data_IF_288220855405
#
_entry.id   IF_288220855405
#
_cell.length_a   1.000
_cell.length_b   1.000
_cell.length_c   1.000
_cell.angle_alpha   90.00
_cell.angle_beta   90.00
_cell.angle_gamma   90.00
#
_symmetry.space_group_name_H-M   'P 1'
#
loop_
_entity.id
_entity.type
_entity.pdbx_description
1 polymer ?
#
# COMPACT_ATOMS: atom_id res chain seq x y z
N UNK A 1 10.14 4.86 0.69
CA UNK A 1 10.15 4.05 1.33
C UNK A 1 9.04 3.26 1.62
N UNK A 2 9.33 1.88 2.42
CA UNK A 2 8.64 1.25 2.92
C UNK A 2 8.08 0.60 4.46
N UNK A 3 6.90 0.61 4.55
CA UNK A 3 6.61 0.76 5.63
C UNK A 3 6.11 -0.46 6.27
N UNK A 4 6.51 -1.42 7.36
CA UNK A 4 5.82 -2.92 7.74
C UNK A 4 4.99 -2.55 8.63
N UNK A 5 3.89 -2.76 8.26
CA UNK A 5 2.99 -2.64 9.37
C UNK A 5 2.73 -3.99 10.44
N UNK A 6 1.54 -4.06 11.36
CA UNK A 6 1.54 -5.87 11.85
C UNK A 6 0.72 -6.44 11.65
N UNK A 7 0.34 -6.68 10.50
CA UNK A 7 -0.58 -8.03 10.01
C UNK A 7 0.06 -8.96 9.32
N UNK A 8 -0.64 -9.66 8.60
CA UNK A 8 0.08 -10.97 8.44
C UNK A 8 1.12 -10.52 7.02
N UNK A 9 1.98 -11.27 7.27
CA UNK A 9 3.19 -10.92 5.66
C UNK A 9 3.61 -12.36 5.60
N UNK A 10 3.75 -12.63 4.38
CA UNK A 10 4.41 -13.81 3.72
C UNK A 10 6.26 -12.96 3.46
N UNK A 11 6.83 -13.91 4.37
CA UNK A 11 8.00 -13.27 4.44
C UNK A 11 9.17 -13.49 3.23
N UNK A 12 9.01 -14.66 2.21
CA UNK A 12 9.75 -14.48 1.04
C UNK A 12 9.21 -13.89 0.39
N UNK A 13 8.16 -13.60 0.06
CA UNK A 13 7.79 -12.37 -1.10
C UNK A 13 8.34 -10.69 -0.77
N UNK A 14 7.59 -10.86 0.68
CA UNK A 14 7.97 -9.30 1.18
C UNK A 14 10.10 -9.28 0.56
N UNK A 15 10.53 -10.47 1.18
CA UNK A 15 11.78 -10.21 1.30
C UNK A 15 12.57 -10.32 -0.62
N UNK A 16 12.26 -10.90 -1.39
CA UNK A 16 12.09 -10.83 -2.74
C UNK A 16 11.74 -9.13 -3.72
N UNK A 17 10.40 -9.02 -2.88
CA UNK A 17 9.80 -7.86 -3.34
C UNK A 17 10.95 -6.27 -2.85
N UNK A 18 10.99 -6.17 -1.73
CA UNK A 18 12.40 -5.26 -1.35
C UNK A 18 13.46 -5.57 -1.77
N UNK A 19 13.92 -6.45 -2.39
CA UNK A 19 15.27 -6.57 -3.66
C UNK A 19 15.25 -5.93 -4.89
N UNK A 20 13.43 -6.29 -5.35
CA UNK A 20 13.40 -6.05 -6.48
C UNK A 20 13.63 -4.32 -6.16
N UNK A 21 12.56 -3.78 -5.51
CA UNK A 21 12.20 -2.48 -5.36
C UNK A 21 13.99 -1.66 -5.08
N UNK A 22 14.74 -2.13 -4.47
CA UNK A 22 16.20 -1.99 -4.10
C UNK A 22 16.79 -1.70 -5.23
N UNK A 23 16.65 -2.92 -6.11
CA UNK A 23 17.18 -3.08 -7.64
C UNK A 23 16.75 -1.98 -8.39
N UNK A 24 15.48 -1.80 -8.90
CA UNK A 24 15.40 -0.82 -9.40
C UNK A 24 15.56 1.17 -9.18
N UNK A 25 15.36 0.76 -7.61
CA UNK A 25 16.05 2.43 -7.35
C UNK A 25 17.54 2.19 -7.24
N UNK A 26 18.46 2.06 -7.83
CA UNK A 26 19.89 1.53 -7.62
C UNK A 26 20.83 3.27 -6.77
N UNK A 27 19.86 4.49 -7.58
CA UNK A 27 20.80 5.49 -7.19
C UNK A 27 20.00 6.14 -5.85
N UNK A 28 18.98 5.19 -5.17
CA UNK A 28 18.54 5.71 -3.18
C UNK A 28 18.43 4.39 -2.56
N UNK A 29 19.12 4.90 -1.39
CA UNK A 29 18.66 3.34 -0.54
C UNK A 29 16.88 3.47 -0.10
N UNK A 30 16.47 2.56 -0.03
CA UNK A 30 15.16 2.54 0.90
C UNK A 30 15.27 2.43 1.42
N UNK A 31 14.24 3.65 2.37
CA UNK A 31 14.18 3.75 3.91
C UNK A 31 13.15 2.65 4.41
N UNK A 32 13.36 1.96 5.10
CA UNK A 32 12.37 0.89 6.05
C UNK A 32 12.32 1.06 7.44
N UNK A 33 11.21 0.90 7.69
CA UNK A 33 9.78 1.57 8.49
C UNK A 33 9.37 0.10 9.17
N UNK A 34 9.51 0.47 10.33
CA UNK A 34 8.63 -0.78 11.49
C UNK A 34 7.29 0.18 11.92
N UNK A 35 6.14 -0.13 11.95
CA UNK A 35 5.11 0.27 12.68
C UNK A 35 4.64 -0.78 14.02
N UNK A 36 4.86 -0.92 14.76
CA UNK A 36 4.30 -1.04 15.67
C UNK A 36 4.70 -2.65 15.57
N UNK A 37 3.78 -3.86 15.81
CA UNK A 37 4.07 -5.37 15.67
C UNK A 37 4.62 -5.63 14.59
N UNK A 38 4.66 -4.48 13.57
CA UNK A 38 5.64 -4.87 11.85
C UNK A 38 7.36 -4.79 12.24
N UNK A 39 7.89 -4.63 13.64
CA UNK A 39 8.64 -4.89 13.99
C UNK A 39 9.27 -6.27 13.92
N UNK A 40 8.34 -6.99 14.46
CA UNK A 40 8.44 -8.18 14.53
C UNK A 40 8.76 -9.27 13.37
N UNK A 41 8.58 -8.51 11.86
CA UNK A 41 8.97 -9.21 10.60
C UNK A 41 10.60 -8.71 9.89
N UNK A 42 11.20 -7.53 11.07
CA UNK A 42 12.21 -7.54 10.65
C UNK A 42 13.57 -8.33 12.15
N UNK A 43 13.01 -8.63 12.70
CA UNK A 43 13.56 -9.92 13.68
C UNK A 43 13.24 -10.80 13.18
N UNK A 44 12.46 -11.08 12.71
CA UNK A 44 12.45 -12.84 11.94
C UNK A 44 13.35 -12.66 10.58
N UNK A 45 13.30 -11.57 9.63
CA UNK A 45 14.16 -11.86 8.85
C UNK A 45 15.42 -11.30 8.69
N UNK A 46 15.89 -10.59 9.95
CA UNK A 46 17.20 -9.97 9.96
C UNK A 46 17.53 -8.91 9.29
N UNK A 47 16.73 -8.20 8.91
CA UNK A 47 16.32 -6.78 8.23
C UNK A 47 16.06 -5.99 9.65
N UNK A 48 17.04 -4.44 9.12
CA UNK A 48 16.96 -3.65 10.51
C UNK A 48 16.30 -2.51 9.87
N UNK A 49 15.50 -2.20 10.22
CA UNK A 49 14.07 -0.65 10.11
C UNK A 49 15.44 0.41 10.25
N UNK A 50 15.59 1.50 9.81
CA UNK A 50 15.86 2.55 9.70
C UNK A 50 15.12 3.42 10.56
N UNK A 51 13.49 3.27 10.37
CA UNK A 51 12.84 4.16 11.77
C UNK A 51 12.08 2.46 12.26
N UNK A 52 11.21 2.72 13.43
CA UNK A 52 10.46 2.23 13.98
C UNK A 52 9.41 2.91 15.01
N UNK A 53 8.45 2.93 14.98
CA UNK A 53 7.40 4.16 15.28
C UNK A 53 6.06 3.11 15.66
N UNK A 54 5.82 3.72 16.87
CA UNK A 54 4.76 3.10 17.20
C UNK A 54 4.47 2.71 19.09
N UNK A 55 3.40 2.40 20.00
CA UNK A 55 3.92 1.83 21.16
C UNK A 55 4.11 0.84 21.83
N UNK A 56 4.16 0.08 20.68
CA UNK A 56 5.37 -1.66 20.98
C UNK A 56 4.39 -2.21 22.19
N UNK A 57 3.04 -1.97 22.54
CA UNK A 57 2.43 -2.85 23.45
C UNK A 57 1.75 -4.21 22.65
N UNK A 58 1.84 -4.43 21.77
CA UNK A 58 1.59 -5.22 20.48
C UNK A 58 2.92 -6.47 20.03
N UNK A 59 3.77 -5.49 20.53
CA UNK A 59 5.05 -6.42 20.13
C UNK A 59 5.33 -7.74 20.93
N UNK A 60 5.50 -8.70 20.52
CA UNK A 60 6.11 -10.21 21.17
C UNK A 60 7.41 -9.55 21.82
N UNK A 61 7.42 -10.33 23.03
CA UNK A 61 8.56 -10.35 23.89
C UNK A 61 9.67 -10.43 23.23
N UNK A 62 10.25 -11.13 22.58
CA UNK A 62 11.61 -11.17 21.97
C UNK A 62 11.60 -10.21 20.44
N UNK A 63 10.29 -9.35 20.28
CA UNK A 63 10.43 -8.02 19.35
C UNK A 63 10.58 -6.75 20.05
N UNK A 64 10.73 -6.83 21.91
CA UNK A 64 10.91 -5.95 22.47
C UNK A 64 12.10 -6.38 22.80
N UNK A 65 12.95 -7.12 22.81
CA UNK A 65 14.23 -7.31 23.11
C UNK A 65 14.85 -7.07 22.10
N UNK A 66 14.37 -7.65 20.88
CA UNK A 66 14.77 -6.51 19.54
C UNK A 66 14.89 -5.44 19.08
N UNK A 67 13.99 -4.68 19.75
CA UNK A 67 13.86 -3.20 19.49
C UNK A 67 14.87 -2.16 20.49
N UNK A 68 15.44 -3.07 21.79
CA UNK A 68 16.52 -2.57 22.73
C UNK A 68 17.45 -2.71 22.02
N UNK A 69 17.57 -4.06 21.06
CA UNK A 69 19.37 -3.74 20.88
C UNK A 69 19.39 -3.51 19.39
N UNK A 70 18.35 -2.25 18.99
CA UNK A 70 18.50 -1.55 17.79
C UNK A 70 19.48 -0.18 18.46
N UNK A 71 20.48 -0.11 17.74
CA UNK A 71 21.43 0.76 17.74
C UNK A 71 21.42 2.21 16.64
N UNK A 72 21.04 1.47 15.31
CA UNK A 72 20.92 2.60 14.39
C UNK A 72 19.80 2.93 14.07
N UNK A 73 19.10 2.21 14.91
CA UNK A 73 17.35 2.74 14.21
C UNK A 73 16.71 3.97 15.27
N UNK A 74 16.36 4.85 14.17
CA UNK A 74 15.50 5.98 15.16
C UNK A 74 14.33 5.44 15.37
N UNK A 75 13.90 5.36 16.65
CA UNK A 75 12.72 5.27 17.44
C UNK A 75 11.81 5.94 18.26
N UNK A 76 10.75 5.77 17.49
CA UNK A 76 9.40 6.96 17.63
C UNK A 76 8.89 6.59 18.60
N UNK A 77 8.92 6.65 20.08
CA UNK A 77 7.36 6.11 20.88
C UNK A 77 6.21 6.95 21.23
N UNK A 78 5.38 6.27 20.72
CA UNK A 78 3.52 6.95 20.60
C UNK A 78 3.16 7.08 21.97
N UNK A 79 2.52 7.77 21.88
CA UNK A 79 1.29 7.55 23.19
C UNK A 79 0.22 6.28 22.87
N UNK A 80 0.05 5.74 23.96
CA UNK A 80 -0.87 4.70 23.72
C UNK A 80 -2.80 5.63 22.82
N UNK A 81 -2.73 6.53 24.18
CA UNK A 81 -3.91 7.23 23.10
C UNK A 81 -4.03 8.28 22.53
N UNK A 82 -3.97 7.77 21.22
CA UNK A 82 -4.00 8.69 19.76
C UNK A 82 -5.25 8.38 18.75
N UNK A 83 -5.55 9.07 18.26
CA UNK A 83 -6.79 8.90 17.20
C UNK A 83 -6.30 8.06 15.91
N UNK A 84 -4.63 8.01 15.92
CA UNK A 84 -4.45 7.43 14.81
C UNK A 84 -4.17 6.35 14.86
N UNK A 85 -4.22 4.90 13.94
CA UNK A 85 -3.70 3.96 13.95
C UNK A 85 -2.16 4.37 13.81
N UNK A 86 -1.27 3.13 14.16
CA UNK A 86 0.31 3.01 14.18
C UNK A 86 0.88 3.07 12.94
N UNK A 87 -0.11 2.65 11.78
CA UNK A 87 0.65 2.70 10.25
C UNK A 87 0.02 4.10 9.91
N UNK A 88 -0.92 4.82 9.83
CA UNK A 88 -1.24 5.98 9.73
C UNK A 88 -0.11 6.87 10.37
N UNK A 89 0.18 6.61 11.52
CA UNK A 89 1.12 7.55 12.71
C UNK A 89 2.45 7.18 11.86
N UNK A 90 2.83 6.31 11.39
CA UNK A 90 4.11 5.95 10.63
C UNK A 90 4.55 6.32 8.95
N UNK A 91 2.88 6.22 8.68
CA UNK A 91 2.55 7.62 7.33
C UNK A 91 3.19 8.80 7.15
N UNK A 92 2.18 9.08 8.32
CA UNK A 92 2.31 11.12 8.48
C UNK A 92 3.57 11.05 8.84
N UNK A 93 4.23 10.44 9.74
CA UNK A 93 5.88 10.97 10.01
C UNK A 93 7.14 10.79 8.62
N UNK A 94 6.44 9.58 7.81
CA UNK A 94 7.58 9.73 7.07
C UNK A 94 7.48 10.25 5.12
N UNK A 95 6.08 10.81 4.95
CA UNK A 95 5.53 12.28 4.89
C UNK A 95 6.41 13.65 5.25
N UNK A 96 5.97 13.90 6.55
CA UNK A 96 6.40 14.86 6.99
C UNK A 96 8.08 14.72 7.15
N UNK A 97 8.99 13.97 7.28
CA UNK A 97 9.98 13.45 6.41
C UNK A 97 10.44 13.78 5.20
N UNK A 98 9.73 13.69 4.35
CA UNK A 98 9.46 14.29 2.47
C UNK A 98 9.67 13.06 1.81
N UNK A 99 9.08 11.72 2.44
CA UNK A 99 8.69 10.87 1.24
C UNK A 99 7.76 11.16 0.56
N UNK A 100 7.61 10.59 -0.68
CA UNK A 100 6.75 11.02 -1.48
C UNK A 100 5.89 9.79 -2.50
N UNK A 101 6.64 8.66 -1.94
CA UNK A 101 6.34 7.19 -2.86
C UNK A 101 6.47 6.53 -1.73
N UNK A 102 5.54 5.48 -1.09
CA UNK A 102 5.20 4.93 0.14
C UNK A 102 4.47 3.60 -0.06
N UNK A 103 5.48 2.34 0.10
CA UNK A 103 4.21 1.04 0.13
C UNK A 103 4.43 0.88 1.51
N UNK A 104 3.58 -0.06 1.83
CA UNK A 104 2.79 -0.58 2.96
C UNK A 104 2.92 -2.03 2.74
N UNK A 105 3.69 -2.68 3.44
CA UNK A 105 3.23 -3.98 3.72
C UNK A 105 2.58 -4.73 4.99
N UNK A 106 2.48 -5.88 4.91
CA UNK A 106 1.19 -5.96 5.90
C UNK A 106 0.26 -5.27 6.48
N UNK A 107 -0.05 -4.85 5.21
CA UNK A 107 -2.15 -3.97 5.89
C UNK A 107 -2.92 -4.45 5.45
N UNK A 108 -3.22 -5.70 4.56
CA UNK A 108 -4.03 -6.54 3.71
C UNK A 108 -4.66 -7.66 4.69
N UNK A 109 -3.59 -7.97 5.40
CA UNK A 109 -4.05 -9.44 5.86
C UNK A 109 -4.67 -9.28 7.35
N UNK A 110 -5.41 -10.23 7.91
CA UNK A 110 -6.16 -10.42 9.59
C UNK A 110 -7.33 -9.54 9.74
N UNK A 111 -7.33 -8.45 10.68
CA UNK A 111 -8.66 -7.89 11.08
C UNK A 111 -9.28 -6.66 9.82
N UNK A 112 -10.37 -7.28 9.22
CA UNK A 112 -10.56 -6.26 8.11
C UNK A 112 -11.40 -4.89 8.33
N UNK A 113 -11.49 -4.42 9.30
CA UNK A 113 -11.90 -2.90 9.77
C UNK A 113 -10.07 -2.39 10.10
N UNK A 114 -8.86 -2.81 9.96
CA UNK A 114 -7.17 -2.47 9.84
C UNK A 114 -7.26 -2.36 8.41
N UNK A 115 -8.21 -3.64 7.82
CA UNK A 115 -7.77 -3.18 6.01
C UNK A 115 -8.54 -2.38 5.37
N UNK A 116 -9.85 -1.74 5.91
CA UNK A 116 -10.27 -1.06 5.41
C UNK A 116 -10.17 0.75 6.27
N UNK A 117 -9.26 0.75 7.33
CA UNK A 117 -8.87 1.86 7.62
C UNK A 117 -7.50 1.97 6.67
N UNK A 118 -6.58 1.06 6.42
CA UNK A 118 -5.09 1.06 5.51
C UNK A 118 -5.99 1.47 4.10
N UNK A 119 -7.15 1.15 3.75
CA UNK A 119 -7.43 1.67 2.55
C UNK A 119 -7.35 3.17 2.52
N UNK A 120 -7.94 3.86 3.36
CA UNK A 120 -7.95 5.29 3.99
C UNK A 120 -6.74 5.66 3.56
N UNK A 121 -5.70 4.95 3.63
CA UNK A 121 -4.58 5.61 3.40
C UNK A 121 -3.75 6.07 2.41
N UNK A 122 -4.47 5.50 1.54
CA UNK A 122 -4.53 5.91 -0.16
C UNK A 122 -4.55 6.94 -0.29
N UNK A 123 -6.03 7.12 0.01
CA UNK A 123 -6.53 8.81 0.00
C UNK A 123 -5.95 9.47 0.80
N UNK A 124 -5.21 9.51 2.29
CA UNK A 124 -4.87 10.28 2.95
C UNK A 124 -3.59 10.63 2.41
N UNK A 125 -2.64 9.86 1.24
CA UNK A 125 -1.41 10.44 0.81
C UNK A 125 -1.85 11.30 -0.29
N UNK A 126 -3.05 10.47 -1.06
CA UNK A 126 -3.38 11.64 -2.40
C UNK A 126 -3.47 13.04 -2.02
N UNK A 127 -4.02 13.39 -0.66
CA UNK A 127 -4.31 14.61 -0.22
C UNK A 127 -2.98 15.04 0.20
N UNK A 128 -2.26 14.78 1.01
CA UNK A 128 -0.83 15.24 1.03
C UNK A 128 0.30 15.04 -0.22
N UNK A 129 -0.33 14.95 -1.53
CA UNK A 129 0.35 14.72 -2.59
C UNK A 129 1.66 13.86 -2.33
N UNK A 130 1.24 12.45 -2.44
CA UNK A 130 2.09 11.49 -1.76
C UNK A 130 1.52 9.89 -2.27
N UNK A 131 2.18 9.37 -3.09
CA UNK A 131 1.97 8.17 -3.48
C UNK A 131 1.63 6.76 -2.66
N UNK A 132 1.11 6.36 -2.61
CA UNK A 132 0.45 5.13 -1.38
C UNK A 132 0.59 4.07 -1.97
N UNK A 133 0.59 2.89 -1.53
CA UNK A 133 0.22 1.40 -2.18
C UNK A 133 0.62 0.33 -0.86
N UNK A 134 -0.39 -0.39 -1.22
CA UNK A 134 -0.17 -1.54 0.06
C UNK A 134 -0.14 -2.59 -1.05
N UNK A 135 0.53 -3.54 -0.79
CA UNK A 135 1.20 -5.19 -0.94
C UNK A 135 0.98 -6.39 -0.29
N UNK A 136 0.67 -6.98 -0.73
CA UNK A 136 1.08 -8.35 -0.14
C UNK A 136 1.12 -9.54 -1.54
N UNK A 137 1.62 -10.80 -1.04
CA UNK A 137 1.47 -11.56 -2.00
C UNK A 137 0.66 -11.79 -3.47
N UNK A 138 -0.81 -11.52 -3.32
CA UNK A 138 -1.92 -11.76 -3.81
C UNK A 138 -1.50 -9.85 -4.76
N UNK A 139 -1.70 -9.30 -3.72
CA UNK A 139 -2.66 -7.79 -4.01
C UNK A 139 -1.50 -6.58 -4.11
N UNK A 140 -1.68 -6.04 -5.12
CA UNK A 140 -0.87 -4.43 -5.03
C UNK A 140 -2.16 -3.36 -5.39
N UNK A 141 -2.46 -3.01 -4.16
CA UNK A 141 -3.46 -1.95 -4.07
C UNK A 141 -2.57 -0.22 -4.24
N UNK A 142 -3.58 0.39 -5.17
CA UNK A 142 -3.00 1.62 -5.12
C UNK A 142 -4.49 2.69 -5.43
N UNK A 143 -4.24 4.28 -5.21
CA UNK A 143 -5.22 5.01 -6.30
C UNK A 143 -4.89 5.12 -7.53
N UNK A 144 -5.60 5.31 -8.66
CA UNK A 144 -5.33 5.51 -9.95
C UNK A 144 -6.24 6.89 -10.23
N UNK A 145 -5.56 7.96 -11.21
CA UNK A 145 -6.07 9.02 -12.36
C UNK A 145 -6.57 8.76 -13.39
N UNK A 146 -7.29 9.83 -13.81
CA UNK A 146 -7.87 9.63 -15.47
C UNK A 146 -6.59 9.79 -16.08
N UNK A 147 -6.62 8.85 -17.22
CA UNK A 147 -5.56 8.68 -18.11
C UNK A 147 -4.13 8.19 -17.67
N UNK A 148 -4.59 6.86 -16.35
CA UNK A 148 -3.60 6.23 -16.69
C UNK A 148 -3.47 5.23 -17.15
N UNK A 149 -2.33 5.00 -18.00
CA UNK A 149 -1.68 3.74 -18.55
C UNK A 149 -1.22 2.50 -17.77
N UNK A 150 -1.59 1.08 -17.74
CA UNK A 150 -1.27 0.23 -17.79
C UNK A 150 -0.46 -0.40 -18.96
N UNK A 151 0.62 -1.29 -18.07
CA UNK A 151 1.37 -2.05 -19.12
C UNK A 151 1.17 -3.83 -18.94
N UNK A 152 0.80 -4.59 -19.87
CA UNK A 152 1.18 -6.03 -19.71
C UNK A 152 2.05 -6.79 -18.85
N UNK A 153 3.29 -6.48 -19.35
CA UNK A 153 4.55 -6.83 -19.07
C UNK A 153 4.93 -6.37 -17.61
N UNK A 154 4.03 -5.61 -17.05
CA UNK A 154 4.80 -4.29 -15.79
C UNK A 154 3.57 -4.91 -14.40
N UNK A 155 2.81 -6.01 -15.21
CA UNK A 155 1.92 -6.42 -13.85
C UNK A 155 2.20 -7.00 -12.65
N UNK A 156 1.41 -6.28 -11.46
CA UNK A 156 1.06 -7.50 -10.67
C UNK A 156 1.34 -8.55 -10.64
N UNK A 157 -0.02 -9.05 -10.63
CA UNK A 157 -0.98 -10.19 -10.73
C UNK A 157 -1.59 -10.16 -12.08
N UNK A 158 -2.40 -11.37 -12.45
CA UNK A 158 -3.34 -11.51 -13.86
C UNK A 158 -4.25 -10.62 -13.85
N UNK A 159 -4.80 -10.34 -12.87
CA UNK A 159 -6.39 -9.73 -12.83
C UNK A 159 -5.99 -8.32 -12.19
N UNK A 160 -6.78 -7.00 -13.06
CA UNK A 160 -7.25 -5.59 -12.33
C UNK A 160 -8.25 -5.90 -11.58
N UNK A 161 -8.44 -4.98 -11.02
CA UNK A 161 -9.80 -4.69 -10.22
C UNK A 161 -9.73 -3.07 -9.95
N UNK A 162 -11.19 -2.40 -10.31
CA UNK A 162 -11.52 -1.30 -10.00
C UNK A 162 -12.52 -1.08 -9.35
N UNK A 163 -12.07 -0.12 -8.49
CA UNK A 163 -13.20 0.49 -7.12
C UNK A 163 -13.51 1.95 -7.08
N UNK A 164 -14.22 2.12 -6.97
CA UNK A 164 -14.36 3.84 -6.71
C UNK A 164 -14.10 4.46 -4.63
N UNK A 165 -13.94 4.60 -4.53
CA UNK A 165 -12.82 5.16 -3.66
C UNK A 165 -13.52 6.67 -3.22
N UNK A 166 -14.57 6.67 -2.10
CA UNK A 166 -15.02 7.93 -1.42
C UNK A 166 -16.17 8.36 -2.56
N UNK A 167 -16.54 7.75 -3.86
CA UNK A 167 -17.79 7.96 -4.33
C UNK A 167 -18.07 7.74 -5.78
N UNK A 168 -18.80 7.98 -6.32
CA UNK A 168 -19.06 7.43 -7.59
C UNK A 168 -18.16 7.88 -8.72
N UNK A 169 -17.82 7.18 -9.74
CA UNK A 169 -16.96 7.36 -10.93
C UNK A 169 -18.13 7.54 -12.20
N UNK A 170 -17.65 8.99 -12.22
CA UNK A 170 -18.53 9.12 -13.74
C UNK A 170 -17.53 9.29 -15.13
N UNK A 171 -18.38 8.29 -16.32
CA UNK A 171 -17.89 8.26 -17.54
C UNK A 171 -16.71 7.57 -17.43
N UNK A 172 -16.83 6.48 -16.34
CA UNK A 172 -15.28 5.19 -16.74
C UNK A 172 -15.45 4.87 -18.12
N UNK A 173 -14.05 4.37 -18.75
CA UNK A 173 -13.57 4.28 -20.00
C UNK A 173 -12.51 2.96 -20.02
N UNK A 174 -12.96 2.20 -19.95
CA UNK A 174 -11.81 1.10 -19.96
C UNK A 174 -11.16 0.15 -21.65
N UNK A 175 -9.99 0.85 -22.32
CA UNK A 175 -9.58 -0.07 -23.44
C UNK A 175 -8.43 -0.64 -23.19
N UNK A 176 -8.64 -1.89 -24.10
CA UNK A 176 -7.81 -2.36 -24.02
C UNK A 176 -7.84 -3.33 -23.36
N UNK A 177 -8.46 -3.64 -22.45
CA UNK A 177 -8.94 -4.97 -21.41
C UNK A 177 -9.50 -6.06 -21.97
N UNK A 178 -9.96 -7.11 -21.44
CA UNK A 178 -11.06 -7.88 -21.11
C UNK A 178 -12.13 -7.79 -21.34
N UNK A 179 -12.80 -6.62 -20.58
CA UNK A 179 -13.82 -6.69 -20.53
C UNK A 179 -13.91 -4.77 -20.25
N UNK A 180 -13.95 -4.30 -21.18
CA UNK A 180 -14.00 -3.08 -22.24
C UNK A 180 -15.32 -2.42 -21.48
N UNK A 181 -15.41 -0.88 -20.89
CA UNK A 181 -16.51 0.19 -20.55
C UNK A 181 -16.21 0.92 -21.25
N UNK A 182 -17.44 1.82 -22.02
CA UNK A 182 -17.64 3.29 -22.45
C UNK A 182 -18.24 4.31 -21.67
N UNK A 183 -17.65 5.19 -21.12
CA UNK A 183 -18.49 5.98 -20.39
C UNK A 183 -19.57 5.62 -18.96
N UNK A 184 -19.26 4.43 -18.68
CA UNK A 184 -20.13 4.27 -17.22
C UNK A 184 -20.10 4.76 -16.44
N UNK A 185 -21.03 5.19 -15.46
CA UNK A 185 -20.92 5.57 -13.93
C UNK A 185 -21.06 4.24 -13.46
N UNK A 186 -19.43 4.32 -12.62
CA UNK A 186 -19.36 3.45 -11.54
C UNK A 186 -19.38 3.69 -10.05
N UNK A 187 -20.54 3.17 -9.48
CA UNK A 187 -20.72 3.07 -7.69
C UNK A 187 -20.53 1.88 -7.27
N UNK A 188 -20.20 2.03 -5.91
CA UNK A 188 -19.95 0.81 -4.71
C UNK A 188 -20.72 0.07 -4.94
N UNK A 189 -21.83 -0.37 -5.50
CA UNK A 189 -23.26 -1.02 -5.22
C UNK A 189 -22.83 -2.10 -7.10
N UNK A 190 -21.92 -1.26 -7.86
CA UNK A 190 -20.98 -2.35 -9.33
C UNK A 190 -20.16 -3.39 -8.86
N UNK A 191 -20.23 -4.41 -7.89
CA UNK A 191 -19.23 -4.99 -7.07
C UNK A 191 -18.75 -6.15 -8.28
N UNK A 192 -19.36 -6.38 -9.85
CA UNK A 192 -18.71 -7.48 -10.25
C UNK A 192 -18.94 -6.95 -11.57
N UNK A 193 -18.50 -5.66 -12.11
CA UNK A 193 -18.40 -4.97 -13.29
C UNK A 193 -16.94 -5.11 -13.30
N UNK A 194 -16.60 -4.68 -12.63
CA UNK A 194 -15.09 -4.33 -12.86
C UNK A 194 -13.76 -5.22 -11.82
N UNK A 195 -14.50 -5.96 -11.70
CA UNK A 195 -13.75 -7.02 -10.59
C UNK A 195 -13.00 -8.21 -11.87
N UNK A 196 -11.75 -8.37 -11.59
CA UNK A 196 -10.83 -9.53 -11.99
C UNK A 196 -10.88 -9.62 -13.85
N UNK A 197 -10.66 -8.19 -13.62
CA UNK A 197 -10.50 -7.43 -15.45
C UNK A 197 -9.13 -8.30 -15.77
N UNK A 198 -8.74 -8.09 -17.03
CA UNK A 198 -7.69 -8.75 -17.88
C UNK A 198 -6.81 -7.78 -18.75
N UNK A 199 -5.66 -7.24 -18.92
CA UNK A 199 -5.06 -6.53 -20.02
C UNK A 199 -5.06 -7.71 -21.10
N UNK A 200 -5.09 -7.46 -21.73
CA UNK A 200 -5.48 -7.70 -23.36
C UNK A 200 -4.46 -7.38 -24.61
N UNK A 201 -4.15 -5.89 -24.34
CA UNK A 201 -3.19 -5.45 -25.51
C UNK A 201 -1.90 -5.47 -24.14
N UNK A 202 -0.98 -4.85 -25.25
CA UNK A 202 0.74 -3.98 -24.58
C UNK A 202 0.42 -3.19 -23.54
N UNK A 203 -0.57 -2.31 -23.94
CA UNK A 203 -0.81 -0.86 -23.15
C UNK A 203 -2.52 -1.04 -22.90
N UNK A 204 -2.75 -0.59 -22.08
CA UNK A 204 -4.39 -0.16 -21.20
C UNK A 204 -4.86 1.16 -21.05
N UNK A 205 -5.41 2.12 -21.23
CA UNK A 205 -6.09 3.12 -20.50
C UNK A 205 -7.57 3.42 -19.82
N UNK A 206 -7.33 3.79 -18.44
CA UNK A 206 -8.25 3.98 -17.68
C UNK A 206 -8.60 5.00 -18.14
N UNK A 207 -10.14 5.97 -17.90
CA UNK A 207 -9.94 7.10 -18.16
C UNK A 207 -11.35 7.28 -17.47
N UNK A 208 -11.66 8.36 -16.96
CA UNK A 208 -13.08 9.08 -16.40
C UNK A 208 -12.90 10.29 -16.25
N UNK A 209 -14.52 11.18 -16.79
CA UNK A 209 -14.57 12.32 -16.38
C UNK A 209 -14.54 13.17 -14.84
N UNK A 210 -15.17 12.41 -14.01
CA UNK A 210 -15.29 12.88 -12.60
C UNK A 210 -15.36 11.48 -12.14
N UNK A 211 -14.30 11.65 -10.45
CA UNK A 211 -14.08 10.55 -9.55
C UNK A 211 -13.83 11.73 -8.61
N UNK A 212 -14.26 10.97 -7.29
CA UNK A 212 -13.54 11.46 -6.42
C UNK A 212 -12.04 10.79 -5.88
N UNK A 213 -12.00 9.72 -6.20
CA UNK A 213 -10.98 8.56 -5.95
C UNK A 213 -11.42 7.02 -6.43
N UNK A 214 -10.51 6.58 -7.65
CA UNK A 214 -10.90 5.18 -7.40
C UNK A 214 -9.36 4.33 -7.28
N UNK A 215 -9.58 3.11 -6.21
CA UNK A 215 -8.70 2.11 -5.83
C UNK A 215 -8.51 0.95 -7.22
N UNK A 216 -7.12 1.05 -7.51
CA UNK A 216 -6.88 -0.42 -8.64
C UNK A 216 -6.03 -1.50 -7.26
N UNK A 217 -6.67 -2.61 -7.54
CA UNK A 217 -6.29 -3.83 -7.30
C UNK A 217 -5.73 -4.44 -8.43
N UNK A 218 -3.97 -5.10 -8.21
CA UNK A 218 -3.73 -5.69 -9.34
C UNK A 218 -3.13 -7.10 -9.47
#
# INVERSE_FOLDING_TARGET
TVIVSGGMIQKDFALDFLKKLQKENKDQKLQLVAADRGLDFFRETGLVPDLADGDFDSVSAEGKAYLDSLTRTRIMKLQPEKDDTDTQSALNLVIDQGARSILILGATGGRLDHFLGNLGLLTLGKQKGVKVALADEQNYICLVESGTRLYKDRQFGKYVSFFPAGGAVEGLTLEGFKYTLAGYNLTVADSGLTVSNEIQEEAVSYTHLRAHETVLDL
#
